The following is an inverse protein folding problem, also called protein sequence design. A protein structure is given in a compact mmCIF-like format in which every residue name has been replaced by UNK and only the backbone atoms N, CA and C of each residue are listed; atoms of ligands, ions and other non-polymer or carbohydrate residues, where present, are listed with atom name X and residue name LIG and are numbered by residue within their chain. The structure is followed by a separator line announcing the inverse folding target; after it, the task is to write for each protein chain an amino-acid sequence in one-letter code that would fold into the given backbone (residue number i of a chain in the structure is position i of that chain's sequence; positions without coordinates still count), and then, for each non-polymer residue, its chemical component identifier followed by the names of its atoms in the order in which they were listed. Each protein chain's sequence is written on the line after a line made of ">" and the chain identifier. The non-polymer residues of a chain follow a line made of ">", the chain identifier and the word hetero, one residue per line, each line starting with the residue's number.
data_IF_674779373329
#
_entry.id   IF_674779373329
#
_cell.length_a   1.000
_cell.length_b   1.000
_cell.length_c   1.000
_cell.angle_alpha   90.00
_cell.angle_beta   90.00
_cell.angle_gamma   90.00
#
_symmetry.space_group_name_H-M   'P 1'
#
loop_
_entity.id
_entity.type
_entity.pdbx_description
1 polymer ?
#
# COMPACT_ATOMS: atom_id res chain seq x y z
N UNK A 1 -21.44 -12.04 18.85
CA UNK A 1 -20.21 -12.25 18.86
C UNK A 1 -19.45 -12.94 17.47
N UNK A 2 -18.88 -11.80 17.16
CA UNK A 2 -18.05 -12.40 16.17
C UNK A 2 -17.23 -13.33 15.61
N UNK A 3 -17.63 -14.41 14.74
CA UNK A 3 -17.17 -15.63 14.56
C UNK A 3 -15.56 -15.62 14.23
N UNK A 4 -14.66 -15.99 14.93
CA UNK A 4 -12.90 -16.12 14.79
C UNK A 4 -12.93 -17.37 14.30
N UNK A 5 -11.92 -16.28 12.52
CA UNK A 5 -11.63 -17.74 11.92
C UNK A 5 -10.35 -18.41 12.86
N UNK A 6 -9.67 -17.85 13.64
CA UNK A 6 -8.69 -18.53 14.41
C UNK A 6 -7.03 -18.22 13.63
N UNK A 7 -7.42 -17.07 12.39
CA UNK A 7 -6.81 -16.45 11.70
C UNK A 7 -6.25 -14.97 12.08
N UNK A 8 -4.86 -14.85 12.40
CA UNK A 8 -4.24 -13.33 12.05
C UNK A 8 -3.89 -13.05 10.75
N UNK A 9 -4.23 -11.35 10.45
CA UNK A 9 -3.66 -10.91 9.41
C UNK A 9 -2.42 -9.70 9.98
N UNK A 10 -1.09 -9.68 9.58
CA UNK A 10 -0.50 -8.81 9.91
C UNK A 10 -0.66 -7.56 8.90
N UNK A 11 -0.75 -6.43 9.25
CA UNK A 11 -0.59 -5.18 8.56
C UNK A 11 0.39 -4.25 8.58
N UNK A 12 1.23 -3.66 7.82
CA UNK A 12 2.43 -2.74 8.00
C UNK A 12 1.90 -1.52 7.02
N UNK A 13 1.25 -0.55 7.10
CA UNK A 13 1.08 0.80 6.94
C UNK A 13 2.16 1.90 6.36
N UNK A 14 2.31 2.37 5.69
CA UNK A 14 3.39 2.91 5.50
C UNK A 14 3.06 4.59 6.21
N UNK A 15 4.25 5.03 6.81
CA UNK A 15 3.71 6.15 7.70
C UNK A 15 3.53 7.40 7.41
N UNK A 16 2.93 7.72 5.97
CA UNK A 16 2.62 8.78 4.95
C UNK A 16 1.41 9.29 5.42
N UNK A 17 1.20 10.17 5.34
CA UNK A 17 -0.56 10.59 4.82
C UNK A 17 -0.85 9.82 3.40
N UNK A 18 -2.31 9.63 3.95
CA UNK A 18 -2.63 8.92 2.80
C UNK A 18 -2.93 7.22 2.99
N UNK A 19 -1.82 6.69 3.31
CA UNK A 19 -1.37 5.51 3.35
C UNK A 19 -2.20 4.91 4.51
N UNK A 20 -2.14 5.62 5.75
CA UNK A 20 -2.51 4.63 6.79
C UNK A 20 -3.88 4.77 7.32
N UNK A 21 -4.69 5.47 6.39
CA UNK A 21 -6.18 5.31 6.55
C UNK A 21 -7.12 4.23 5.90
N UNK A 22 -6.62 3.98 4.34
CA UNK A 22 -6.72 3.06 3.86
C UNK A 22 -6.52 1.53 4.03
N UNK A 23 -5.39 1.34 4.77
CA UNK A 23 -4.56 0.31 5.82
C UNK A 23 -5.44 -0.34 7.08
N UNK A 24 -6.12 0.77 7.90
CA UNK A 24 -7.17 0.83 8.78
C UNK A 24 -8.21 0.07 8.44
N UNK A 25 -8.76 0.62 7.50
CA UNK A 25 -9.76 0.40 6.45
C UNK A 25 -9.79 -1.28 6.17
N UNK A 26 -8.85 -1.75 5.42
CA UNK A 26 -9.14 -2.65 5.39
C UNK A 26 -8.73 -3.77 6.80
N UNK A 27 -8.55 -2.94 7.36
CA UNK A 27 -8.06 -4.01 8.86
C UNK A 27 -9.51 -3.95 9.22
N UNK A 28 -10.20 -3.37 9.27
CA UNK A 28 -12.02 -3.43 9.85
C UNK A 28 -12.08 -4.81 9.07
N UNK A 29 -12.05 -4.15 7.38
CA UNK A 29 -13.04 -5.21 6.44
C UNK A 29 -12.72 -6.50 6.77
N UNK A 30 -11.08 -6.49 7.04
CA UNK A 30 -10.81 -8.26 7.14
C UNK A 30 -11.32 -8.76 8.90
N UNK A 31 -11.38 -8.03 10.11
CA UNK A 31 -12.04 -8.15 11.14
C UNK A 31 -12.97 -8.31 11.05
N UNK A 32 -14.13 -7.93 10.43
CA UNK A 32 -15.80 -8.10 10.27
C UNK A 32 -15.71 -9.49 9.31
N UNK A 33 -14.75 -10.12 9.07
CA UNK A 33 -14.52 -11.80 8.27
C UNK A 33 -14.40 -12.20 9.14
N UNK A 34 -13.40 -11.88 10.64
CA UNK A 34 -13.56 -12.82 11.69
C UNK A 34 -11.88 -12.93 11.74
N UNK A 35 -11.04 -12.11 11.15
CA UNK A 35 -9.38 -12.08 11.30
C UNK A 35 -9.40 -11.51 12.31
N UNK A 36 -8.17 -11.96 13.39
CA UNK A 36 -7.79 -11.13 14.50
C UNK A 36 -6.63 -10.18 13.67
N UNK A 37 -6.34 -9.01 13.91
CA UNK A 37 -4.99 -8.26 13.27
C UNK A 37 -4.40 -7.25 14.41
N UNK A 38 -3.55 -7.26 13.43
CA UNK A 38 -2.06 -6.93 14.07
C UNK A 38 -1.47 -5.70 13.09
N UNK A 39 -1.46 -4.59 13.53
CA UNK A 39 -0.59 -3.50 13.13
C UNK A 39 0.56 -3.37 13.27
N UNK A 40 1.65 -3.17 12.62
CA UNK A 40 3.08 -3.30 12.53
C UNK A 40 2.83 -1.68 12.37
N UNK A 41 3.66 -0.34 13.46
CA UNK A 41 3.78 0.64 12.81
C UNK A 41 4.97 1.41 13.15
N UNK A 42 5.81 2.28 12.93
CA UNK A 42 6.46 3.27 13.04
C UNK A 42 6.21 4.05 14.30
N UNK A 43 7.40 4.85 14.93
CA UNK A 43 7.47 5.57 15.94
C UNK A 43 6.51 7.27 14.84
N UNK A 44 7.04 7.34 13.42
CA UNK A 44 6.73 8.21 13.08
C UNK A 44 5.29 8.22 12.50
N UNK A 45 4.34 9.48 12.74
CA UNK A 45 2.94 9.50 12.13
C UNK A 45 2.23 7.93 12.52
N UNK A 46 2.66 8.13 14.07
CA UNK A 46 1.76 6.66 14.91
C UNK A 46 0.35 6.45 14.58
N UNK A 47 -0.33 5.62 13.94
CA UNK A 47 -1.59 5.30 14.16
C UNK A 47 -2.22 5.25 15.84
N UNK A 48 -3.39 6.09 15.85
CA UNK A 48 -4.04 6.30 17.12
C UNK A 48 -4.72 5.12 17.12
N UNK A 49 -4.12 4.01 18.11
CA UNK A 49 -4.20 2.88 18.64
C UNK A 49 -5.62 2.64 19.59
N UNK A 50 -5.83 3.85 20.56
CA UNK A 50 -6.98 4.13 21.69
C UNK A 50 -8.56 4.41 20.19
N UNK A 51 -8.33 4.27 19.00
CA UNK A 51 -9.52 4.82 18.25
C UNK A 51 -9.70 3.16 17.18
N UNK A 52 -9.19 2.40 17.97
CA UNK A 52 -9.24 0.75 17.36
C UNK A 52 -8.94 -0.28 18.01
N UNK A 53 -9.31 -0.35 19.48
CA UNK A 53 -9.37 -1.30 20.63
C UNK A 53 -9.40 -2.69 20.31
N UNK A 54 -9.99 -2.88 19.06
CA UNK A 54 -10.03 -4.29 18.57
C UNK A 54 -8.91 -4.86 17.86
N UNK A 55 -7.83 -4.20 17.73
CA UNK A 55 -6.73 -4.38 16.86
C UNK A 55 -5.52 -4.20 17.83
N UNK A 56 -4.46 -5.20 18.20
CA UNK A 56 -3.33 -4.96 18.18
C UNK A 56 -2.00 -4.33 17.63
N UNK A 57 -1.85 -3.38 18.51
CA UNK A 57 -0.90 -2.32 17.57
C UNK A 57 0.87 -2.42 18.04
N UNK A 58 1.53 -2.81 17.21
CA UNK A 58 2.75 -2.92 17.54
C UNK A 58 3.90 -1.96 16.88
N UNK A 59 4.61 -0.83 17.75
CA UNK A 59 5.40 0.19 17.39
C UNK A 59 6.92 -0.35 17.00
N UNK A 60 7.32 -0.01 15.78
CA UNK A 60 9.03 0.16 15.93
C UNK A 60 9.51 1.37 15.55
N UNK A 61 10.80 1.20 16.00
CA UNK A 61 11.78 2.24 15.59
C UNK A 61 12.05 2.56 14.14
N UNK A 62 12.04 4.05 14.25
CA UNK A 62 12.17 4.15 12.40
C UNK A 62 13.59 5.10 12.18
N UNK A 63 14.11 5.20 13.34
CA UNK A 63 15.58 5.92 13.48
C UNK A 63 15.61 7.48 12.66
N UNK A 64 14.57 7.80 12.29
CA UNK A 64 14.28 9.05 12.16
C UNK A 64 15.01 10.27 13.03
N UNK A 65 15.58 11.87 12.81
CA UNK A 65 15.64 12.75 13.26
C UNK A 65 14.40 13.29 13.46
N UNK A 66 14.83 14.57 14.60
CA UNK A 66 13.95 15.59 14.55
C UNK A 66 13.54 16.29 13.63
N UNK A 67 15.05 16.68 12.22
CA UNK A 67 14.90 17.08 11.35
C UNK A 67 14.49 16.37 10.14
N UNK A 68 14.65 15.34 10.03
CA UNK A 68 14.41 14.25 9.16
C UNK A 68 12.44 14.13 8.72
N UNK A 69 11.98 13.74 10.21
CA UNK A 69 10.63 13.66 10.70
C UNK A 69 9.82 15.08 10.04
N UNK A 70 10.96 16.06 9.53
CA UNK A 70 9.74 17.94 9.35
C UNK A 70 10.51 17.90 7.70
N UNK A 71 11.13 17.24 7.09
CA UNK A 71 11.59 16.93 6.07
C UNK A 71 10.36 17.04 4.90
N UNK A 72 10.10 17.78 3.70
CA UNK A 72 8.53 17.69 3.09
C UNK A 72 9.51 16.75 1.90
N UNK A 73 10.92 16.49 1.44
CA UNK A 73 11.19 15.76 0.65
C UNK A 73 10.91 14.11 0.90
N UNK A 74 9.92 13.60 0.29
CA UNK A 74 8.96 12.63 0.72
C UNK A 74 10.25 11.51 -0.05
N UNK A 75 10.64 11.38 -1.21
CA UNK A 75 11.71 10.63 -1.55
C UNK A 75 13.08 10.09 -0.48
N UNK A 76 13.44 11.24 0.24
CA UNK A 76 14.54 11.16 1.33
C UNK A 76 14.14 10.33 2.27
N UNK A 77 12.84 10.89 2.91
CA UNK A 77 11.95 9.88 4.11
C UNK A 77 12.03 8.79 3.73
N UNK A 78 11.47 8.17 2.60
CA UNK A 78 10.83 6.63 1.74
C UNK A 78 12.30 6.16 2.19
N UNK A 79 13.81 6.45 1.33
CA UNK A 79 14.66 5.88 1.83
C UNK A 79 15.53 5.67 2.59
N UNK A 80 14.88 6.75 4.24
CA UNK A 80 15.67 6.72 5.13
C UNK A 80 14.45 5.45 6.03
N UNK A 81 13.40 5.81 5.37
CA UNK A 81 12.49 4.70 6.24
C UNK A 81 12.42 2.98 6.43
N UNK A 82 13.20 3.00 4.83
CA UNK A 82 12.93 1.75 3.96
C UNK A 82 14.34 0.98 4.89
N UNK A 83 15.49 2.12 4.76
CA UNK A 83 16.86 1.64 5.30
C UNK A 83 16.84 1.07 7.06
N UNK A 84 16.13 2.02 7.67
CA UNK A 84 16.01 2.01 9.23
C UNK A 84 15.07 1.15 9.59
N UNK A 85 14.14 1.28 9.10
CA UNK A 85 12.99 -0.34 9.60
C UNK A 85 13.35 -1.75 9.36
N UNK A 86 14.18 -1.69 8.29
CA UNK A 86 14.53 -2.93 7.65
C UNK A 86 14.96 -4.36 9.24
N UNK A 87 15.65 -3.81 9.95
CA UNK A 87 16.29 -4.66 11.06
C UNK A 87 14.91 -4.66 12.03
N UNK A 88 14.27 -3.84 12.39
CA UNK A 88 13.33 -3.48 13.49
C UNK A 88 12.00 -4.37 13.11
N UNK A 89 11.70 -3.95 11.53
CA UNK A 89 10.97 -4.91 11.78
C UNK A 89 11.07 -6.38 11.30
N UNK A 90 11.93 -7.03 11.05
CA UNK A 90 12.75 -8.08 10.76
C UNK A 90 12.68 -8.71 12.35
N UNK A 91 12.68 -8.58 12.93
CA UNK A 91 12.89 -8.75 14.73
C UNK A 91 11.25 -8.73 15.77
N UNK A 92 10.55 -7.52 15.01
CA UNK A 92 9.24 -7.71 15.44
C UNK A 92 8.62 -9.02 14.22
N UNK A 93 8.46 -8.82 13.18
CA UNK A 93 7.94 -10.02 12.94
C UNK A 93 8.00 -11.50 13.34
N UNK A 94 9.38 -11.72 13.51
CA UNK A 94 10.25 -13.44 13.57
C UNK A 94 9.35 -13.44 14.86
N UNK A 95 9.41 -12.74 16.20
CA UNK A 95 8.83 -12.47 17.34
C UNK A 95 7.37 -13.05 17.39
N UNK A 96 7.02 -12.04 16.63
CA UNK A 96 5.17 -12.36 16.28
C UNK A 96 5.39 -13.80 15.78
N UNK A 97 5.62 -14.62 14.72
CA UNK A 97 5.71 -15.70 14.22
C UNK A 97 5.76 -16.57 15.64
N UNK A 98 7.04 -16.43 16.12
CA UNK A 98 7.63 -17.53 16.92
C UNK A 98 6.54 -17.62 18.05
N UNK A 99 5.85 -16.74 18.69
CA UNK A 99 5.15 -16.25 19.72
C UNK A 99 3.52 -17.27 19.16
N UNK A 100 3.33 -17.03 18.05
CA UNK A 100 1.97 -17.32 17.44
C UNK A 100 1.93 -19.13 16.80
N UNK A 101 3.46 -19.54 17.05
CA UNK A 101 4.21 -21.35 16.71
C UNK A 101 3.78 -21.88 18.50
N UNK A 102 4.45 -21.14 19.56
CA UNK A 102 4.70 -21.67 20.64
C UNK A 102 3.39 -21.60 21.49
N UNK A 103 1.87 -20.89 21.04
CA UNK A 103 0.55 -21.18 21.88
C UNK A 103 -0.02 -21.93 21.43
N UNK A 104 -0.60 -22.90 22.34
CA UNK A 104 -1.34 -24.09 22.82
C UNK A 104 -2.62 -24.09 23.26
N UNK A 105 -3.37 -24.19 22.93
CA UNK A 105 -4.98 -24.34 23.33
C UNK A 105 -6.01 -23.80 22.01
N UNK A 106 -7.16 -23.93 23.01
CA UNK A 106 -8.20 -23.23 21.70
C UNK A 106 -8.50 -21.76 21.58
N UNK A 107 -7.41 -20.98 22.06
CA UNK A 107 -7.26 -19.65 21.18
C UNK A 107 -5.88 -19.62 20.29
N UNK A 108 -5.44 -20.80 19.78
CA UNK A 108 -3.71 -20.42 18.96
C UNK A 108 -4.50 -19.53 17.95
N UNK A 109 -3.89 -18.86 17.46
CA UNK A 109 -4.30 -18.08 16.35
C UNK A 109 -3.29 -18.18 15.47
N UNK A 110 -3.23 -19.21 13.92
CA UNK A 110 -2.16 -18.79 13.05
C UNK A 110 -1.86 -17.56 11.95
N UNK A 111 -0.93 -17.04 11.75
CA UNK A 111 -0.61 -15.91 11.74
C UNK A 111 -0.67 -16.45 9.96
N UNK A 112 -1.45 -15.97 9.09
CA UNK A 112 -1.91 -16.29 7.88
C UNK A 112 -0.97 -15.24 6.57
N UNK A 113 -0.74 -14.09 6.76
CA UNK A 113 -0.24 -13.83 5.90
C UNK A 113 0.35 -11.73 6.12
N UNK A 114 1.26 -11.16 6.14
CA UNK A 114 1.37 -9.82 5.76
C UNK A 114 1.09 -9.10 4.75
N UNK A 115 0.46 -7.92 4.93
CA UNK A 115 -0.29 -7.02 4.02
C UNK A 115 0.48 -5.81 4.28
N UNK A 116 1.55 -5.53 3.28
CA UNK A 116 2.76 -4.44 3.38
C UNK A 116 1.86 -3.29 2.18
N UNK A 117 1.98 -1.89 2.40
CA UNK A 117 2.07 -1.54 1.57
C UNK A 117 3.50 -1.00 1.01
N UNK A 118 2.70 -1.32 -0.52
CA UNK A 118 4.07 -1.06 -1.69
C UNK A 118 5.11 -0.20 -1.39
N UNK A 119 5.57 0.99 -0.69
CA UNK A 119 5.87 1.15 -0.38
C UNK A 119 7.67 0.87 0.46
N UNK A 120 7.68 -0.21 0.78
CA UNK A 120 8.45 -1.14 2.08
C UNK A 120 8.86 -2.14 1.45
N UNK A 121 10.13 -1.23 0.43
CA UNK A 121 10.14 -2.57 -0.74
C UNK A 121 11.29 -4.12 0.33
N UNK A 122 11.62 -3.84 1.55
CA UNK A 122 12.65 -4.49 2.47
C UNK A 122 11.12 -5.76 2.68
N UNK A 123 9.83 -5.73 3.02
CA UNK A 123 9.50 -6.70 3.41
C UNK A 123 9.26 -7.90 2.66
N UNK A 124 9.21 -7.68 1.34
CA UNK A 124 9.28 -8.88 0.47
C UNK A 124 10.21 -9.83 0.86
N UNK A 125 11.54 -9.54 1.12
CA UNK A 125 12.59 -10.25 1.17
C UNK A 125 12.47 -11.11 2.80
N UNK A 126 11.71 -10.22 3.17
CA UNK A 126 11.95 -10.71 4.63
C UNK A 126 10.57 -11.84 5.14
N UNK A 127 9.53 -11.58 4.68
CA UNK A 127 8.80 -12.43 4.49
C UNK A 127 8.78 -13.55 3.43
N UNK A 128 9.29 -13.86 2.72
CA UNK A 128 9.92 -14.65 1.93
C UNK A 128 10.51 -15.89 2.76
N UNK A 129 12.07 -14.95 3.17
CA UNK A 129 12.79 -15.87 4.38
C UNK A 129 11.92 -16.72 5.64
N UNK A 130 11.03 -16.05 5.88
CA UNK A 130 10.18 -16.56 6.97
C UNK A 130 9.10 -17.10 6.52
N UNK A 131 9.55 -17.74 5.16
CA UNK A 131 7.93 -18.73 4.94
C UNK A 131 6.51 -17.72 4.99
N UNK A 132 6.47 -16.70 5.02
CA UNK A 132 4.86 -16.13 5.30
C UNK A 132 4.46 -15.64 4.29
N UNK A 133 3.10 -15.42 3.58
CA UNK A 133 3.03 -15.22 2.16
C UNK A 133 2.78 -13.53 2.62
N UNK A 134 2.97 -12.40 1.72
CA UNK A 134 2.67 -11.53 1.27
C UNK A 134 2.06 -10.73 0.66
N UNK A 135 0.73 -9.84 0.78
CA UNK A 135 0.27 -9.40 -0.43
C UNK A 135 0.89 -7.62 -0.32
N UNK A 136 0.76 -7.16 -1.18
CA UNK A 136 1.41 -5.50 -1.37
C UNK A 136 -0.16 -4.94 -1.44
N UNK A 137 -0.23 -4.24 -0.89
CA UNK A 137 -1.10 -2.60 -0.75
C UNK A 137 -0.70 -1.87 -1.29
N UNK A 138 -1.76 -1.47 -2.53
CA UNK A 138 -1.62 0.00 -3.06
C UNK A 138 -2.56 1.05 -3.13
N UNK A 139 -2.36 1.98 -2.43
CA UNK A 139 -3.07 2.95 -2.13
C UNK A 139 -3.69 4.03 -2.90
N UNK A 140 -2.78 4.03 -4.32
CA UNK A 140 -3.25 4.22 -5.67
C UNK A 140 -3.85 3.86 -6.67
N UNK A 141 -4.66 4.58 -7.67
CA UNK A 141 -5.69 3.66 -8.82
C UNK A 141 -4.57 2.63 -9.36
N UNK A 142 -5.52 1.30 -10.07
CA UNK A 142 -4.54 0.39 -10.70
C UNK A 142 -3.85 1.36 -11.78
N UNK A 143 -4.51 1.86 -12.39
CA UNK A 143 -3.85 2.43 -13.75
C UNK A 143 -2.47 3.52 -13.75
N UNK A 144 -2.42 4.39 -12.04
CA UNK A 144 -1.95 5.10 -12.24
C UNK A 144 -0.27 4.67 -11.21
N UNK A 145 -0.56 3.60 -10.79
CA UNK A 145 0.30 2.37 -10.16
C UNK A 145 1.00 1.87 -11.23
N UNK A 146 0.04 1.07 -12.24
CA UNK A 146 0.51 0.68 -13.90
C UNK A 146 1.48 1.94 -14.69
N UNK A 147 1.04 2.82 -14.56
CA UNK A 147 1.62 4.18 -15.14
C UNK A 147 3.51 4.17 -14.80
N UNK A 148 3.69 3.94 -13.19
CA UNK A 148 4.49 4.41 -12.72
C UNK A 148 5.96 3.38 -13.87
N UNK A 149 5.43 2.09 -13.68
CA UNK A 149 6.13 1.01 -14.32
C UNK A 149 6.95 0.88 -15.91
N UNK A 150 5.84 0.86 -16.37
CA UNK A 150 5.25 1.78 -18.01
C UNK A 150 5.98 2.92 -18.31
N UNK A 151 6.02 3.76 -17.80
CA UNK A 151 6.37 5.28 -18.09
C UNK A 151 7.76 5.10 -18.02
N UNK A 152 8.90 4.90 -17.28
CA UNK A 152 9.77 4.62 -17.47
C UNK A 152 10.70 3.76 -18.41
N UNK A 153 9.97 3.14 -18.78
CA UNK A 153 10.27 1.73 -20.09
C UNK A 153 10.12 2.50 -21.30
N UNK A 154 9.14 3.33 -21.26
CA UNK A 154 8.74 3.90 -22.52
C UNK A 154 9.41 5.29 -22.81
N UNK A 155 10.56 5.70 -21.27
CA UNK A 155 11.54 7.02 -21.72
C UNK A 155 12.37 5.90 -22.11
N UNK A 156 12.89 5.11 -22.20
CA UNK A 156 14.26 4.61 -22.58
C UNK A 156 14.08 4.12 -24.02
N UNK A 157 13.00 3.57 -24.23
CA UNK A 157 12.59 3.36 -25.86
C UNK A 157 12.08 4.36 -26.53
N UNK A 158 11.73 5.76 -26.14
CA UNK A 158 11.43 7.12 -26.66
C UNK A 158 12.53 7.91 -26.84
N UNK A 159 13.51 7.69 -25.37
CA UNK A 159 14.43 8.99 -25.53
C UNK A 159 15.94 8.56 -26.62
N UNK A 160 15.69 7.31 -27.45
CA UNK A 160 16.11 7.62 -28.75
C UNK A 160 15.22 9.16 -29.41
N UNK A 161 17.05 9.45 -29.96
CA UNK A 161 16.12 10.86 -30.62
C UNK A 161 14.91 10.77 -31.80
N UNK A 162 13.85 11.04 -31.10
CA UNK A 162 12.40 11.78 -31.51
C UNK A 162 13.09 12.13 -32.72
N UNK A 163 12.35 11.58 -34.15
CA UNK A 163 12.32 13.04 -35.31
C UNK A 163 11.50 13.70 -35.07
N UNK A 164 10.92 15.06 -35.79
CA UNK A 164 10.25 15.86 -34.63
C UNK A 164 8.90 15.43 -35.55
N UNK A 165 8.73 14.46 -36.59
CA UNK A 165 7.85 14.22 -37.13
C UNK A 165 7.26 13.34 -36.15
N UNK A 166 7.69 12.59 -35.14
CA UNK A 166 7.10 11.61 -34.43
C UNK A 166 6.59 12.11 -33.18
N UNK A 167 7.35 13.12 -33.03
CA UNK A 167 6.59 13.95 -31.10
C UNK A 167 5.12 14.12 -31.25
N UNK A 168 4.18 14.74 -32.10
CA UNK A 168 2.68 14.31 -32.03
C UNK A 168 2.01 12.91 -32.19
N UNK A 169 3.28 11.88 -32.25
CA UNK A 169 2.25 10.67 -32.50
C UNK A 169 1.78 10.43 -30.94
N UNK A 170 0.74 9.44 -30.74
CA UNK A 170 0.38 9.25 -29.72
C UNK A 170 0.83 7.65 -28.83
N UNK A 171 1.05 7.55 -27.76
CA UNK A 171 1.38 6.94 -26.86
C UNK A 171 0.44 5.35 -27.13
N UNK A 172 0.11 4.83 -27.75
CA UNK A 172 -0.28 3.63 -27.65
C UNK A 172 -0.48 3.03 -26.34
N UNK A 173 0.17 3.12 -25.25
CA UNK A 173 0.17 2.38 -24.21
C UNK A 173 -0.90 3.71 -23.10
N UNK A 174 -0.71 4.87 -23.20
CA UNK A 174 -1.50 5.85 -22.81
C UNK A 174 -1.68 6.86 -23.61
N UNK A 175 -3.27 6.29 -24.63
CA UNK A 175 -4.47 7.23 -25.27
C UNK A 175 -4.81 8.50 -24.14
N UNK A 176 -4.86 9.61 -24.36
CA UNK A 176 -4.71 10.81 -25.58
C UNK A 176 -3.10 10.74 -25.33
N UNK A 177 -2.10 10.71 -24.28
CA UNK A 177 -0.89 11.21 -24.20
C UNK A 177 -0.09 11.43 -25.66
N UNK A 178 0.34 12.19 -26.38
CA UNK A 178 1.68 12.26 -27.26
C UNK A 178 2.89 11.90 -26.65
N UNK A 179 4.12 11.77 -27.52
CA UNK A 179 5.48 10.63 -27.17
C UNK A 179 5.96 12.49 -26.40
N UNK A 180 5.48 13.44 -27.34
CA UNK A 180 6.17 14.58 -26.43
C UNK A 180 5.71 15.31 -24.87
N UNK A 181 4.49 14.62 -24.72
CA UNK A 181 3.63 15.12 -23.72
C UNK A 181 4.37 14.02 -22.41
N UNK A 182 4.85 12.58 -23.04
CA UNK A 182 5.87 11.82 -22.09
C UNK A 182 7.00 12.55 -22.04
N UNK A 183 7.74 12.72 -23.04
CA UNK A 183 8.87 13.44 -22.63
C UNK A 183 8.77 14.71 -21.67
N UNK A 184 7.79 15.87 -21.89
CA UNK A 184 7.75 16.79 -20.97
C UNK A 184 7.28 16.34 -19.48
N UNK A 185 6.62 15.07 -19.34
CA UNK A 185 5.98 14.76 -17.43
C UNK A 185 7.43 13.94 -16.92
N UNK A 186 8.64 13.66 -18.17
CA UNK A 186 9.15 12.67 -17.63
C UNK A 186 10.87 13.16 -17.61
N UNK A 187 11.12 14.40 -17.74
CA UNK A 187 12.07 15.57 -17.78
C UNK A 187 12.28 16.01 -16.09
N UNK A 188 11.92 15.26 -15.62
CA UNK A 188 11.83 15.79 -13.72
C UNK A 188 12.81 14.19 -12.88
N UNK A 189 13.58 14.24 -13.02
CA UNK A 189 14.59 13.81 -12.23
C UNK A 189 14.45 11.94 -11.80
N UNK A 190 15.48 11.62 -12.72
CA UNK A 190 15.13 10.18 -13.25
C UNK A 190 16.04 9.06 -12.13
N UNK A 191 17.11 9.90 -12.25
CA UNK A 191 18.25 8.97 -11.76
C UNK A 191 18.50 8.31 -10.48
N UNK A 192 17.38 8.86 -9.26
CA UNK A 192 17.16 8.58 -8.03
C UNK A 192 15.37 7.32 -8.32
N UNK A 193 14.48 7.99 -8.78
CA UNK A 193 13.67 7.37 -8.95
C UNK A 193 13.33 6.49 -9.69
N UNK A 194 13.74 6.08 -10.90
CA UNK A 194 13.76 4.86 -11.41
C UNK A 194 14.01 3.68 -10.84
N UNK A 195 15.37 3.90 -10.21
CA UNK A 195 15.65 2.99 -9.21
C UNK A 195 14.77 2.35 -8.27
N UNK A 196 14.04 2.88 -7.39
CA UNK A 196 12.87 2.84 -7.06
C UNK A 196 12.27 2.75 -6.85
N UNK A 197 11.14 2.79 -8.30
CA UNK A 197 10.21 2.30 -8.84
C UNK A 197 10.18 0.89 -9.43
N UNK A 198 11.54 0.35 -10.44
CA UNK A 198 12.04 -0.71 -10.68
C UNK A 198 12.14 -1.87 -9.36
N UNK A 199 12.73 -1.45 -8.04
CA UNK A 199 12.61 -2.32 -6.66
C UNK A 199 11.15 -2.44 -6.26
N UNK A 200 10.15 -1.38 -6.52
CA UNK A 200 8.81 -1.84 -5.87
C UNK A 200 8.23 -2.82 -6.90
N UNK A 201 7.99 -2.21 -8.15
CA UNK A 201 7.77 -3.24 -9.22
C UNK A 201 8.22 -4.87 -8.83
N UNK A 202 9.62 -4.67 -8.80
CA UNK A 202 10.26 -6.63 -8.46
C UNK A 202 9.47 -7.44 -6.75
N UNK A 203 9.72 -6.05 -6.02
CA UNK A 203 9.35 -6.52 -4.95
C UNK A 203 7.41 -6.70 -4.91
N UNK A 204 6.99 -6.27 -5.59
CA UNK A 204 5.13 -6.30 -6.04
C UNK A 204 5.11 -7.75 -6.63
N UNK A 205 6.29 -7.29 -8.00
CA UNK A 205 5.89 -9.08 -8.46
C UNK A 205 6.39 -10.38 -7.85
N UNK A 206 6.80 -10.85 -6.87
CA UNK A 206 7.40 -11.47 -5.96
C UNK A 206 6.55 -11.47 -4.75
N UNK A 207 5.30 -11.07 -4.77
CA UNK A 207 4.48 -11.00 -3.50
C UNK A 207 3.52 -12.31 -3.96
N UNK A 208 2.56 -12.49 -3.25
CA UNK A 208 1.18 -13.13 -3.33
C UNK A 208 -0.04 -12.87 -3.73
N UNK A 209 0.13 -11.51 -3.86
CA UNK A 209 -0.92 -10.62 -4.38
C UNK A 209 -1.11 -9.34 -4.24
N UNK A 210 -1.77 -8.42 -5.30
CA UNK A 210 -1.53 -7.28 -5.49
C UNK A 210 -3.24 -6.35 -4.72
N UNK A 211 -3.31 -5.79 -3.82
CA UNK A 211 -4.53 -5.35 -3.44
C UNK A 211 -4.42 -3.54 -3.74
N UNK A 212 -5.58 -2.85 -4.19
CA UNK A 212 -6.00 -1.53 -4.44
C UNK A 212 -7.45 -1.49 -3.43
N UNK A 213 -7.12 -0.07 -3.26
CA UNK A 213 -8.16 0.45 -2.05
C UNK A 213 -8.79 1.29 -3.03
N UNK A 214 -9.04 0.91 -4.18
CA UNK A 214 -9.94 2.15 -4.91
C UNK A 214 -11.37 0.96 -5.54
N UNK A 215 -12.17 1.37 -5.69
CA UNK A 215 -13.23 0.60 -6.05
C UNK A 215 -13.09 0.54 -7.61
N UNK A 216 -13.66 -1.00 -8.26
CA UNK A 216 -13.44 -1.16 -9.63
C UNK A 216 -14.28 -0.47 -10.61
N UNK A 217 -15.05 0.61 -10.48
CA UNK A 217 -15.08 2.00 -11.12
C UNK A 217 -14.68 3.23 -11.33
N UNK A 218 -13.33 2.42 -12.32
CA UNK A 218 -12.73 3.27 -13.85
C UNK A 218 -11.24 2.29 -13.90
N UNK A 219 -11.53 1.85 -14.92
CA UNK A 219 -11.08 0.79 -16.13
C UNK A 219 -10.59 -0.79 -16.00
N UNK A 220 -11.62 -2.06 -16.09
CA UNK A 220 -11.33 -3.07 -16.36
C UNK A 220 -10.35 -3.07 -17.35
N UNK A 221 -10.15 -2.49 -18.22
CA UNK A 221 -9.13 -2.56 -19.41
C UNK A 221 -7.40 -2.28 -18.74
N UNK A 222 -7.32 -1.28 -17.82
CA UNK A 222 -6.34 -1.46 -16.26
C UNK A 222 -6.22 -2.19 -15.37
N UNK A 223 -7.03 -2.94 -15.40
CA UNK A 223 -6.63 -3.85 -14.20
C UNK A 223 -6.59 -5.35 -15.25
N UNK A 224 -6.98 -5.68 -15.94
CA UNK A 224 -6.82 -6.30 -17.41
C UNK A 224 -5.36 -6.32 -17.65
N UNK A 225 -4.61 -5.57 -17.78
CA UNK A 225 -3.74 -5.06 -18.31
C UNK A 225 -2.47 -5.03 -16.99
N UNK A 226 -2.89 -4.82 -15.75
CA UNK A 226 -2.19 -5.03 -14.26
C UNK A 226 -1.86 -6.40 -14.30
N UNK A 227 -3.18 -7.21 -14.74
CA UNK A 227 -2.85 -8.72 -14.39
C UNK A 227 -1.62 -9.27 -15.71
N UNK A 228 -1.96 -8.98 -16.79
CA UNK A 228 -0.80 -9.02 -17.57
C UNK A 228 0.43 -9.07 -17.08
N UNK A 229 0.87 -7.92 -16.87
CA UNK A 229 2.06 -7.18 -16.19
C UNK A 229 2.56 -7.66 -15.25
N UNK A 230 1.77 -7.72 -14.02
CA UNK A 230 2.25 -8.28 -12.85
C UNK A 230 2.35 -9.81 -12.46
N UNK A 231 1.47 -10.12 -12.70
CA UNK A 231 1.06 -11.96 -12.99
C UNK A 231 0.86 -12.43 -11.74
N UNK A 232 0.43 -11.82 -10.89
CA UNK A 232 -0.14 -12.29 -9.74
C UNK A 232 -1.69 -11.95 -9.51
N UNK A 233 -2.05 -12.45 -8.36
CA UNK A 233 -3.31 -11.97 -7.82
C UNK A 233 -3.66 -10.19 -7.34
N UNK A 234 -4.51 -10.17 -8.29
CA UNK A 234 -4.94 -8.57 -8.01
C UNK A 234 -6.73 -8.51 -7.57
N UNK A 235 -6.42 -7.95 -6.20
CA UNK A 235 -7.64 -7.70 -5.95
C UNK A 235 -8.07 -6.23 -5.49
N UNK A 236 -9.42 -5.94 -5.72
CA UNK A 236 -9.74 -4.30 -5.59
C UNK A 236 -10.49 -5.12 -4.58
N UNK A 237 -10.93 -3.57 -3.45
CA UNK A 237 -11.01 -3.23 -2.48
C UNK A 237 -12.21 -2.11 -2.81
N UNK A 238 -13.46 -1.68 -2.51
CA UNK A 238 -14.53 -0.39 -3.31
C UNK A 238 -14.42 0.18 -1.66
N UNK A 239 -15.04 1.63 -2.25
CA UNK A 239 -14.79 2.68 -1.29
C UNK A 239 -15.53 2.27 -0.16
N UNK A 240 -14.78 2.71 1.04
CA UNK A 240 -15.52 2.28 2.62
C UNK A 240 -17.25 2.61 2.99
N UNK A 241 -17.68 3.21 1.90
CA UNK A 241 -19.24 3.76 2.44
C UNK A 241 -20.02 2.19 1.83
N UNK A 242 -19.25 1.61 1.06
CA UNK A 242 -20.44 0.44 0.30
C UNK A 242 -20.29 -0.67 1.60
N UNK A 243 -19.09 -0.77 2.41
CA UNK A 243 -18.44 -1.53 3.48
C UNK A 243 -18.97 -1.54 4.98
N UNK A 244 -19.43 -0.22 5.14
CA UNK A 244 -19.56 0.51 6.91
C UNK A 244 -20.77 1.57 6.33
N UNK A 245 -22.43 1.22 6.46
CA UNK A 245 -22.90 2.55 6.40
C UNK A 245 -22.69 3.13 7.65
N UNK A 246 -22.98 4.75 6.74
CA UNK A 246 -22.86 5.99 7.90
C UNK A 246 -24.15 5.48 8.89
N UNK A 247 -23.14 5.79 10.07
CA UNK A 247 -23.93 5.86 11.55
C UNK A 247 -25.05 7.29 11.33
N UNK A 248 -26.04 7.05 10.89
CA UNK A 248 -26.93 7.89 11.28
C UNK A 248 -26.61 8.96 12.24
N UNK A 249 -26.57 9.81 12.31
CA UNK A 249 -26.36 11.09 12.65
C UNK A 249 -28.49 11.40 13.39
N UNK A 250 -28.47 11.62 14.42
CA UNK A 250 -29.92 12.39 14.64
C UNK A 250 -30.04 13.36 14.15
N UNK A 251 -31.27 13.56 13.77
CA UNK A 251 -31.59 14.96 12.86
C UNK A 251 -31.50 15.93 13.88
N UNK A 252 -31.41 16.95 12.53
CA UNK A 252 -30.97 17.86 13.83
C UNK A 252 -32.27 18.68 13.87
N UNK A 253 -33.42 18.85 15.22
CA UNK A 253 -34.29 19.62 15.66
C UNK A 253 -34.71 20.47 14.61
N UNK A 254 -35.81 20.81 14.02
CA UNK A 254 -36.08 22.01 13.17
C UNK A 254 -36.07 23.34 14.37
N UNK A 255 -35.32 24.56 14.27
CA UNK A 255 -35.37 25.89 14.78
C UNK A 255 -36.19 26.49 13.94
N UNK A 256 -37.81 26.53 14.72
CA UNK A 256 -38.93 27.22 13.95
C UNK A 256 -38.13 29.10 14.33
N UNK A 257 -38.48 29.71 13.61
CA UNK A 257 -38.27 30.91 13.47
C UNK A 257 -39.78 32.21 14.13
N UNK A 258 -39.85 32.16 14.98
CA UNK A 258 -40.41 33.37 15.33
C UNK A 258 -39.90 34.47 15.98
N UNK A 259 -39.89 35.84 15.94
CA UNK A 259 -39.54 37.38 16.10
C UNK A 259 -39.59 37.99 14.80
#
# INVERSE_FOLDING_TARGET
>A
MEKSNGLRVILFPLPLQGCINPMIQLAKILHSRGFSITVIHTCFNAPKASSHPLFTFLEIPDGLSETEKRTNNTKLLLTLLNRNCESPFRECLSKLLQSADSETGEEKQRISCLIADSGWMFTQPIAQSLKLPILVLSVFTVSFFRCQFVLPKLRREVYLPLQDSEQEDLVQEFPPLRKKDIVRILDVETDILDPFLDKVLQMTKASSGLIFMSCEELDQDSVSQAREDFKIPIFGIGPSHSHFPATSCPHPTRLAFHG
#
